data_IF_070374953491
#
_entry.id   IF_070374953491
#
_cell.length_a   1.000
_cell.length_b   1.000
_cell.length_c   1.000
_cell.angle_alpha   90.00
_cell.angle_beta   90.00
_cell.angle_gamma   90.00
#
_symmetry.space_group_name_H-M   'P 1'
#
loop_
_entity.id
_entity.type
_entity.pdbx_description
1 polymer ?
#
# COMPACT_ATOMS: atom_id res chain seq x y z
N UNK A 1 0.35 -1.70 8.62
CA UNK A 1 1.52 -1.74 9.56
C UNK A 1 1.83 -2.99 10.19
N UNK A 2 3.06 -2.88 9.80
CA UNK A 2 3.04 -4.19 10.57
C UNK A 2 3.32 -4.44 12.24
N UNK A 3 2.54 -5.41 12.99
CA UNK A 3 2.47 -5.81 13.90
C UNK A 3 1.66 -5.15 14.66
N UNK A 4 0.58 -4.41 14.79
CA UNK A 4 0.13 -3.50 15.61
C UNK A 4 -1.36 -4.43 15.44
N UNK A 5 -1.82 -5.32 16.48
CA UNK A 5 -2.97 -5.44 16.77
C UNK A 5 -4.25 -4.94 17.52
N UNK A 6 -5.25 -5.07 16.84
CA UNK A 6 -6.67 -4.68 17.56
C UNK A 6 -6.37 -4.37 18.91
N UNK A 7 -5.76 -4.91 20.29
CA UNK A 7 -5.84 -4.67 21.79
C UNK A 7 -4.61 -4.21 21.71
N UNK A 8 -3.72 -3.44 20.86
CA UNK A 8 -2.92 -2.46 20.94
C UNK A 8 -3.17 -1.31 21.08
N UNK A 9 -4.60 -1.01 20.96
CA UNK A 9 -4.94 0.20 21.23
C UNK A 9 -5.33 0.82 19.58
N UNK A 10 -5.95 1.69 19.53
CA UNK A 10 -6.36 3.12 18.56
C UNK A 10 -5.08 4.21 18.83
N UNK A 11 -3.87 3.74 17.98
CA UNK A 11 -2.94 5.08 18.31
C UNK A 11 -3.72 6.14 17.45
N UNK A 12 -3.24 7.37 17.85
CA UNK A 12 -3.71 9.02 17.30
C UNK A 12 -3.91 8.82 15.64
N UNK A 13 -2.75 8.43 15.32
CA UNK A 13 -2.90 8.63 13.57
C UNK A 13 -3.33 7.30 13.30
N UNK A 14 -3.93 6.04 13.45
CA UNK A 14 -4.46 5.06 12.88
C UNK A 14 -5.81 4.26 13.86
N UNK A 15 -6.40 5.45 13.62
CA UNK A 15 -7.98 5.32 14.41
C UNK A 15 -9.23 5.59 13.54
N UNK A 16 -8.79 5.32 11.91
CA UNK A 16 -10.23 5.30 10.86
C UNK A 16 -10.29 4.29 10.35
N UNK A 17 -9.93 2.77 10.78
CA UNK A 17 -10.04 1.68 9.97
C UNK A 17 -9.18 1.21 9.24
N UNK A 18 -8.54 2.20 8.52
CA UNK A 18 -7.35 1.54 7.31
C UNK A 18 -6.58 0.73 7.38
N UNK A 19 -6.03 -0.33 8.46
CA UNK A 19 -5.80 -0.78 8.88
C UNK A 19 -6.58 -2.21 7.88
N UNK A 20 -7.40 -2.26 8.52
CA UNK A 20 -8.57 -3.33 8.25
C UNK A 20 -8.72 -2.95 6.15
N UNK A 21 -8.82 -1.80 5.99
CA UNK A 21 -8.55 -2.26 4.54
C UNK A 21 -7.24 -2.44 4.09
N UNK A 22 -6.32 -1.92 4.58
CA UNK A 22 -4.89 -2.49 4.14
C UNK A 22 -4.73 -4.30 3.97
N UNK A 23 -4.68 -4.50 5.37
CA UNK A 23 -4.67 -6.07 5.64
C UNK A 23 -6.26 -7.18 4.46
N UNK A 24 -6.97 -6.52 4.17
CA UNK A 24 -8.10 -6.57 3.04
C UNK A 24 -7.67 -6.84 2.12
N UNK A 25 -6.69 -5.27 1.16
CA UNK A 25 -5.35 -5.46 0.13
C UNK A 25 -4.78 -6.74 0.17
N UNK A 26 -3.93 -7.26 1.29
CA UNK A 26 -3.26 -8.32 1.75
C UNK A 26 -3.82 -9.80 1.17
N UNK A 27 -5.41 -9.78 1.70
CA UNK A 27 -6.06 -11.04 1.47
C UNK A 27 -6.52 -11.01 -0.07
N UNK A 28 -6.92 -9.83 -0.97
CA UNK A 28 -6.52 -10.19 -2.31
C UNK A 28 -5.56 -9.61 -2.86
N UNK A 29 -4.16 -10.00 -2.14
CA UNK A 29 -2.95 -10.12 -2.97
C UNK A 29 -2.66 -9.28 -3.75
N UNK A 30 -2.61 -8.20 -3.15
CA UNK A 30 -1.55 -6.23 -2.99
C UNK A 30 -1.12 -7.15 -1.87
N UNK A 31 0.43 -6.39 -2.97
CA UNK A 31 2.17 -6.22 -2.00
C UNK A 31 2.09 -5.09 -1.57
N UNK A 32 2.86 -4.64 -0.69
CA UNK A 32 2.87 -3.45 0.02
C UNK A 32 3.71 -2.51 -0.87
N UNK A 33 3.57 -1.37 -1.12
CA UNK A 33 4.18 -0.46 -2.51
C UNK A 33 5.41 -0.22 -2.39
N UNK A 34 6.04 -0.51 -1.70
CA UNK A 34 7.58 -0.42 -1.27
C UNK A 34 8.21 -2.07 -1.36
N UNK A 35 7.23 -2.97 -2.16
CA UNK A 35 7.58 -4.53 -2.40
C UNK A 35 8.85 -3.84 -3.47
N UNK A 36 9.57 -5.24 -3.68
CA UNK A 36 10.52 -4.61 -5.41
C UNK A 36 11.31 -4.07 -4.82
N UNK A 37 11.52 -2.75 -4.30
CA UNK A 37 12.19 -1.55 -4.25
C UNK A 37 11.70 -1.10 -5.26
N UNK A 38 13.44 -0.20 -5.72
CA UNK A 38 13.64 0.72 -6.65
C UNK A 38 13.26 0.31 -7.87
N UNK A 39 12.13 -1.06 -8.21
CA UNK A 39 12.49 -1.53 -9.33
C UNK A 39 10.82 -0.59 -10.63
N UNK A 40 11.15 -0.78 -11.59
CA UNK A 40 10.36 -0.53 -12.37
C UNK A 40 9.98 -1.42 -12.83
N UNK A 41 10.18 -2.88 -13.04
CA UNK A 41 9.75 -3.90 -13.80
C UNK A 41 9.34 -5.48 -13.22
N UNK A 42 9.53 -5.11 -11.51
CA UNK A 42 8.75 -5.99 -10.60
C UNK A 42 7.79 -5.20 -9.56
N UNK A 43 8.07 -3.82 -9.24
CA UNK A 43 7.69 -3.15 -7.69
C UNK A 43 6.72 -4.20 -6.75
N UNK A 44 5.46 -3.90 -6.35
CA UNK A 44 4.89 -4.69 -6.29
C UNK A 44 3.83 -5.29 -6.78
N UNK A 45 4.02 -5.52 -8.55
CA UNK A 45 3.28 -6.05 -9.32
C UNK A 45 2.29 -5.47 -9.69
N UNK A 46 1.81 -4.30 -9.70
CA UNK A 46 1.24 -3.15 -10.12
C UNK A 46 1.67 -1.84 -10.55
N UNK A 47 1.89 -1.70 -12.57
CA UNK A 47 2.49 -1.37 -13.15
C UNK A 47 2.06 0.18 -12.36
N UNK A 48 1.09 0.69 -12.32
CA UNK A 48 0.23 1.94 -11.97
C UNK A 48 0.86 2.82 -10.77
N UNK A 49 1.17 1.77 -9.74
CA UNK A 49 2.03 1.83 -8.59
C UNK A 49 3.49 2.92 -8.97
N UNK A 50 4.13 3.83 -8.28
CA UNK A 50 5.30 4.51 -8.31
C UNK A 50 5.96 3.41 -7.26
N UNK A 51 7.26 3.83 -7.76
CA UNK A 51 8.52 2.69 -7.31
C UNK A 51 8.56 3.14 -5.65
N UNK A 52 8.60 2.37 -4.50
CA UNK A 52 9.07 2.79 -3.54
C UNK A 52 10.15 2.21 -2.87
N UNK A 53 10.81 2.86 -2.31
CA UNK A 53 12.18 2.34 -1.93
C UNK A 53 12.16 1.44 -0.46
N UNK A 54 11.89 2.36 0.00
CA UNK A 54 11.73 2.40 1.67
C UNK A 54 10.50 2.51 2.39
N UNK A 55 10.17 2.03 3.66
CA UNK A 55 8.70 2.25 4.28
C UNK A 55 8.44 3.69 4.73
N UNK A 56 7.65 4.47 4.80
CA UNK A 56 7.14 6.06 4.56
C UNK A 56 6.37 6.02 5.85
N UNK A 57 6.27 6.82 7.06
CA UNK A 57 5.29 7.14 7.99
C UNK A 57 4.68 8.24 8.24
N UNK A 58 3.79 8.69 8.80
CA UNK A 58 3.02 9.93 8.70
C UNK A 58 2.88 10.64 7.34
N UNK A 59 2.62 11.68 7.24
CA UNK A 59 2.18 11.79 6.01
C UNK A 59 3.07 13.56 4.93
N UNK A 60 4.03 12.78 4.31
CA UNK A 60 5.42 13.47 4.16
C UNK A 60 5.15 14.21 2.44
N UNK A 61 4.26 15.34 2.66
CA UNK A 61 4.07 15.45 1.08
C UNK A 61 5.20 15.29 -0.39
N UNK A 62 6.22 15.15 -0.04
CA UNK A 62 8.20 15.43 -0.76
C UNK A 62 8.39 13.93 -0.71
N UNK A 63 8.06 13.08 -0.26
CA UNK A 63 8.91 11.41 -0.40
C UNK A 63 8.78 10.64 -1.35
N UNK A 64 10.10 10.81 -1.76
CA UNK A 64 10.23 9.95 -2.81
C UNK A 64 11.68 9.14 -2.85
N UNK A 65 11.74 8.21 -2.62
CA UNK A 65 12.49 7.12 -1.94
C UNK A 65 12.95 6.23 -3.75
N UNK A 66 13.02 6.90 -4.27
CA UNK A 66 13.39 5.75 -5.74
C UNK A 66 13.43 7.07 -7.08
N UNK A 67 14.33 8.27 -6.78
CA UNK A 67 14.22 9.66 -7.22
C UNK A 67 14.29 9.46 -8.89
N UNK A 68 15.65 8.25 -9.03
CA UNK A 68 15.96 7.70 -10.68
C UNK A 68 14.19 7.15 -11.77
N UNK A 69 13.35 7.40 -10.63
CA UNK A 69 12.41 6.64 -11.27
C UNK A 69 10.93 7.52 -11.20
N UNK A 70 9.75 7.20 -12.10
CA UNK A 70 8.85 8.30 -12.45
C UNK A 70 8.18 8.27 -11.04
N UNK A 71 7.79 9.34 -10.62
CA UNK A 71 6.85 9.60 -9.24
C UNK A 71 7.24 10.00 -8.28
N UNK A 72 6.51 9.71 -7.27
CA UNK A 72 6.72 9.92 -5.44
C UNK A 72 6.16 8.96 -4.93
N UNK A 73 6.97 8.19 -3.73
CA UNK A 73 6.59 7.39 -3.12
C UNK A 73 4.66 7.32 -3.01
N UNK A 74 4.00 6.97 -2.94
CA UNK A 74 2.28 6.89 -3.07
C UNK A 74 1.50 7.02 -1.94
N UNK A 75 2.19 7.70 -1.70
CA UNK A 75 2.04 8.15 0.57
C UNK A 75 0.27 8.43 0.84
N UNK A 76 -0.38 8.17 -0.36
CA UNK A 76 -1.89 8.44 0.05
C UNK A 76 -2.42 6.97 0.05
N UNK A 77 -1.70 5.63 -0.81
CA UNK A 77 -2.04 4.59 -0.64
C UNK A 77 -2.41 3.84 0.08
N UNK A 78 -3.52 2.84 0.45
CA UNK A 78 -4.15 1.80 1.51
C UNK A 78 -2.84 1.15 1.67
N UNK A 79 -1.31 0.61 0.44
CA UNK A 79 -1.08 -0.48 0.62
C UNK A 79 0.57 0.00 1.11
N UNK A 80 0.81 1.36 1.67
CA UNK A 80 1.91 2.06 2.14
C UNK A 80 1.53 1.90 3.63
N UNK A 81 2.28 2.99 4.40
CA UNK A 81 2.49 2.53 5.80
C UNK A 81 2.12 4.15 6.56
N UNK A 82 1.50 4.99 5.65
CA UNK A 82 1.32 6.09 6.02
C UNK A 82 0.39 6.33 6.80
N UNK A 83 0.40 7.32 7.96
CA UNK A 83 -1.78 7.52 8.80
C UNK A 83 -2.55 7.19 7.85
N UNK A 84 -3.56 7.01 9.19
CA UNK A 84 -5.29 7.72 8.18
C UNK A 84 -5.48 8.15 7.80
N UNK A 85 -5.16 9.61 8.20
CA UNK A 85 -5.77 10.66 7.81
C UNK A 85 -4.55 11.02 6.43
N UNK A 86 -3.29 10.55 6.10
CA UNK A 86 -2.93 10.15 4.85
C UNK A 86 -3.33 10.12 3.45
N UNK A 87 -4.18 8.36 3.89
CA UNK A 87 -4.54 7.13 3.33
C UNK A 87 -5.91 7.12 2.45
N UNK A 88 -6.06 7.24 1.41
CA UNK A 88 -7.38 7.61 0.99
C UNK A 88 -7.60 6.35 -0.52
N UNK A 89 -6.86 5.80 -1.39
CA UNK A 89 -6.67 5.22 -1.97
C UNK A 89 -6.12 3.64 -2.76
N UNK A 90 -6.94 3.12 -3.71
CA UNK A 90 -6.24 2.11 -4.06
C UNK A 90 -6.28 2.79 -5.58
N UNK A 91 -4.95 2.19 -6.45
CA UNK A 91 -4.92 2.61 -7.82
C UNK A 91 -5.50 1.57 -8.38
N UNK A 92 -6.38 1.72 -9.87
CA UNK A 92 -6.82 1.04 -10.95
C UNK A 92 -6.49 -0.34 -11.23
N UNK A 93 -4.87 -0.11 -11.18
CA UNK A 93 -4.53 -1.47 -11.43
C UNK A 93 -4.52 -2.07 -10.00
N UNK A 94 -4.57 -1.90 -9.03
CA UNK A 94 -4.24 -2.38 -7.59
C UNK A 94 -5.85 -3.49 -8.14
N UNK A 95 -6.97 -2.50 -8.44
CA UNK A 95 -8.42 -2.49 -8.10
C UNK A 95 -8.48 -4.35 -9.21
N UNK A 96 -7.52 -3.67 -10.20
CA UNK A 96 -7.74 -4.63 -11.12
C UNK A 96 -6.61 -6.06 -10.76
N UNK A 97 -5.76 -6.15 -10.19
CA UNK A 97 -5.00 -7.19 -9.55
C UNK A 97 -6.24 -8.12 -8.15
N UNK A 98 -6.52 -7.20 -7.32
CA UNK A 98 -7.67 -7.77 -6.46
C UNK A 98 -8.57 -8.42 -7.10
N UNK A 99 -9.40 -8.40 -8.62
CA UNK A 99 -10.33 -9.32 -8.82
C UNK A 99 -10.01 -10.25 -9.61
N UNK A 100 -8.41 -10.32 -10.27
CA UNK A 100 -7.34 -10.96 -10.88
C UNK A 100 -7.46 -12.39 -9.53
N UNK A 101 -6.94 -11.85 -8.49
CA UNK A 101 -6.46 -13.00 -7.49
C UNK A 101 -8.03 -13.41 -6.77
N UNK A 102 -9.06 -13.15 -6.56
CA UNK A 102 -10.26 -13.60 -5.90
C UNK A 102 -10.60 -14.45 -6.87
N UNK A 103 -11.11 -13.76 -8.56
CA UNK A 103 -11.17 -15.16 -9.42
C UNK A 103 -10.43 -16.12 -9.82
N UNK A 104 -9.16 -16.20 -9.55
CA UNK A 104 -8.04 -16.97 -9.61
C UNK A 104 -7.93 -18.24 -8.64
N UNK A 105 -8.17 -17.77 -7.42
CA UNK A 105 -7.89 -18.31 -6.85
C UNK A 105 -8.70 -18.54 -4.63
N UNK A 106 -9.64 -17.59 -5.21
CA UNK A 106 -10.42 -17.65 -3.87
C UNK A 106 -12.16 -17.83 -4.13
N UNK A 107 -12.54 -17.81 -5.64
CA UNK A 107 -13.80 -17.97 -5.61
C UNK A 107 -14.77 -19.16 -5.37
N UNK A 108 -13.92 -20.37 -5.19
CA UNK A 108 -14.37 -21.72 -4.66
C UNK A 108 -14.28 -22.12 -3.19
#
# INVERSE_FOLDING_TARGET
MPGITAEQGAFADWNQGHIAVHETGHWFGLNHTFAGGCSDTVGDYVTDTPAQGTTVYGCPANSDSCPSLPGTDPIHNFMGYTSDDCTNEFTPGQKDRMFKMFYGYRRT
#
